data_IF_673901817551
#
_entry.id   IF_673901817551
#
_cell.length_a   1.000
_cell.length_b   1.000
_cell.length_c   1.000
_cell.angle_alpha   90.00
_cell.angle_beta   90.00
_cell.angle_gamma   90.00
#
_symmetry.space_group_name_H-M   'P 1'
#
loop_
_entity.id
_entity.type
_entity.pdbx_description
1 polymer ?
#
# COMPACT_ATOMS: atom_id res chain seq x y z
N UNK A 1 -11.60 1.71 -19.33
CA UNK A 1 -12.20 2.56 -18.95
C UNK A 1 -12.77 2.68 -17.47
N UNK A 2 -14.17 2.80 -17.69
CA UNK A 2 -14.37 2.69 -16.28
C UNK A 2 -14.22 1.12 -15.27
N UNK A 3 -14.18 -0.26 -15.87
CA UNK A 3 -13.54 -1.01 -15.34
C UNK A 3 -12.36 -0.90 -14.68
N UNK A 4 -10.86 -0.29 -15.40
CA UNK A 4 -9.90 0.20 -14.84
C UNK A 4 -9.88 1.52 -13.80
N UNK A 5 -10.69 2.24 -14.30
CA UNK A 5 -10.91 3.33 -13.01
C UNK A 5 -11.06 2.87 -11.59
N UNK A 6 -12.45 1.86 -11.91
CA UNK A 6 -12.72 1.09 -10.86
C UNK A 6 -11.67 0.26 -9.80
N UNK A 7 -10.62 -0.42 -10.48
CA UNK A 7 -9.94 -1.26 -10.10
C UNK A 7 -8.61 -0.41 -9.46
N UNK A 8 -8.36 0.86 -9.94
CA UNK A 8 -7.46 1.83 -9.51
C UNK A 8 -8.11 2.59 -8.13
N UNK A 9 -9.04 3.04 -8.35
CA UNK A 9 -9.48 3.12 -6.57
C UNK A 9 -9.93 2.11 -5.96
N UNK A 10 -10.03 1.59 -6.34
CA UNK A 10 -10.10 -0.13 -5.10
C UNK A 10 -8.79 -0.18 -4.83
N UNK A 11 -7.50 -0.32 -5.23
CA UNK A 11 -6.16 -0.29 -4.80
C UNK A 11 -5.65 0.72 -3.80
N UNK A 12 -6.39 2.16 -4.48
CA UNK A 12 -6.07 3.47 -3.62
C UNK A 12 -6.41 2.71 -2.58
N UNK A 13 -7.54 2.77 -2.19
CA UNK A 13 -8.47 2.55 -0.55
C UNK A 13 -7.76 0.77 -0.33
N UNK A 14 -7.68 -0.04 -0.66
CA UNK A 14 -6.94 -0.53 -0.61
C UNK A 14 -5.84 -0.55 0.40
N UNK A 15 -4.85 0.25 -0.62
CA UNK A 15 -3.07 0.58 -0.05
C UNK A 15 -3.67 1.83 1.41
N UNK A 16 -4.96 2.72 1.19
CA UNK A 16 -4.91 3.65 2.64
C UNK A 16 -5.32 2.78 3.86
N UNK A 17 -6.02 1.72 3.74
CA UNK A 17 -6.25 0.64 4.50
C UNK A 17 -5.24 0.13 5.47
N UNK A 18 -4.35 -0.20 4.11
CA UNK A 18 -2.69 -0.88 4.59
C UNK A 18 -1.98 0.24 5.81
N UNK A 19 -2.26 0.84 4.92
CA UNK A 19 -1.39 2.00 5.55
C UNK A 19 -2.16 2.47 6.89
N UNK A 20 -3.32 2.40 7.44
CA UNK A 20 -4.13 2.50 8.62
C UNK A 20 -3.99 1.37 9.72
N UNK A 21 -3.62 0.44 8.69
CA UNK A 21 -3.23 -1.07 9.83
C UNK A 21 -1.92 -0.59 10.33
N UNK A 22 -0.97 -0.14 9.51
CA UNK A 22 0.48 -0.58 10.16
C UNK A 22 0.39 0.65 11.06
N UNK A 23 -0.19 2.16 11.36
CA UNK A 23 -0.12 3.08 12.18
C UNK A 23 -1.00 2.68 13.25
N UNK A 24 -2.26 2.02 13.17
CA UNK A 24 -3.29 1.19 13.96
C UNK A 24 -2.35 0.36 15.05
N UNK A 25 -1.40 -0.54 14.72
CA UNK A 25 -0.60 -1.26 14.83
C UNK A 25 0.78 -0.98 15.79
N UNK A 26 1.40 0.03 14.88
CA UNK A 26 3.02 1.07 15.50
C UNK A 26 2.40 1.68 16.77
N UNK A 27 1.08 3.02 16.88
CA UNK A 27 1.05 3.36 17.73
C UNK A 27 -0.04 2.91 19.46
N UNK A 28 -0.81 1.80 18.97
CA UNK A 28 -1.33 1.33 19.43
C UNK A 28 -1.75 -0.26 19.78
N UNK A 29 -0.81 -0.72 19.31
CA UNK A 29 -0.53 -2.24 19.74
C UNK A 29 -1.48 -3.16 19.30
N UNK A 30 -2.19 -3.11 18.24
CA UNK A 30 -3.88 -3.49 18.53
C UNK A 30 -3.97 -4.86 17.70
N UNK A 31 -2.60 -5.11 17.18
CA UNK A 31 -2.69 -6.69 16.28
C UNK A 31 -1.84 -7.58 17.47
N UNK A 32 -1.80 -8.41 18.16
CA UNK A 32 -1.08 -9.09 19.01
C UNK A 32 -0.51 -10.39 18.64
N UNK A 33 -1.48 -11.21 17.21
CA UNK A 33 -0.96 -11.97 16.73
C UNK A 33 -0.19 -11.63 15.52
N UNK A 34 1.20 -11.75 15.66
CA UNK A 34 2.68 -11.53 15.23
C UNK A 34 2.69 -12.22 13.70
N UNK A 35 2.07 -13.29 13.45
CA UNK A 35 1.85 -14.19 12.45
C UNK A 35 1.08 -13.86 11.68
N UNK A 36 -0.31 -13.38 11.96
CA UNK A 36 -1.56 -12.64 11.26
C UNK A 36 -0.72 -11.35 10.69
N UNK A 37 -0.68 -10.90 11.43
CA UNK A 37 0.28 -8.98 10.86
C UNK A 37 1.12 -9.49 10.28
N UNK A 38 2.35 -10.08 10.31
CA UNK A 38 3.05 -10.21 9.11
C UNK A 38 2.28 -10.73 7.75
N UNK A 39 1.70 -11.29 7.86
CA UNK A 39 0.76 -12.36 6.62
C UNK A 39 -0.15 -11.24 5.76
N UNK A 40 -0.74 -10.36 6.74
CA UNK A 40 -1.59 -9.19 6.28
C UNK A 40 -0.47 -7.76 5.77
N UNK A 41 0.43 -8.03 6.90
CA UNK A 41 1.48 -6.84 5.90
C UNK A 41 2.01 -7.00 4.80
N UNK A 42 1.99 -8.29 4.48
CA UNK A 42 3.15 -8.53 2.87
C UNK A 42 1.53 -8.88 1.90
N UNK A 43 0.37 -9.28 2.52
CA UNK A 43 -0.67 -9.43 1.38
C UNK A 43 -0.79 -7.61 1.11
N UNK A 44 -0.70 -6.94 2.24
CA UNK A 44 -1.07 -4.98 1.76
C UNK A 44 -0.26 -4.79 0.52
N UNK A 45 0.95 -5.61 1.01
CA UNK A 45 2.20 -4.78 0.22
C UNK A 45 2.00 -5.30 -1.29
N UNK A 46 1.96 -6.82 -1.51
CA UNK A 46 1.99 -7.41 -3.02
C UNK A 46 0.38 -6.61 -3.89
N UNK A 47 -0.70 -6.57 -2.57
CA UNK A 47 -2.25 -6.04 -3.29
C UNK A 47 -1.43 -4.78 -4.09
N UNK A 48 -0.67 -4.00 -3.47
CA UNK A 48 -0.92 -2.52 -3.81
C UNK A 48 0.28 -1.87 -4.80
N UNK A 49 0.94 -3.17 -5.35
CA UNK A 49 2.47 -3.62 -5.84
C UNK A 49 1.83 -2.94 -7.99
N UNK A 50 0.28 -3.14 -8.23
CA UNK A 50 -0.23 -2.62 -9.37
C UNK A 50 -0.42 -1.37 -9.39
N UNK A 51 -1.07 -0.58 -8.08
CA UNK A 51 -1.40 0.66 -7.77
C UNK A 51 -0.41 1.69 -8.98
N UNK A 52 0.69 1.94 -8.26
CA UNK A 52 1.84 2.69 -9.07
C UNK A 52 1.90 2.34 -11.07
N UNK A 53 1.84 1.07 -11.16
CA UNK A 53 2.32 0.72 -12.57
C UNK A 53 0.88 1.16 -13.47
N UNK A 54 -0.16 1.04 -12.71
CA UNK A 54 -1.65 1.35 -13.46
C UNK A 54 -1.44 2.97 -13.54
N UNK A 55 -1.22 3.91 -12.25
CA UNK A 55 -0.73 5.45 -12.46
C UNK A 55 0.09 5.73 -13.92
N UNK A 56 1.41 5.06 -13.57
CA UNK A 56 1.94 5.46 -14.59
C UNK A 56 2.03 5.03 -16.35
N UNK A 57 0.79 4.00 -16.51
CA UNK A 57 0.91 3.72 -17.88
C UNK A 57 -0.41 3.72 -18.46
N UNK A 58 -1.47 4.73 -17.44
CA UNK A 58 -2.82 4.85 -18.02
C UNK A 58 -3.51 6.55 -18.23
N UNK A 59 -2.60 7.02 -19.44
CA UNK A 59 -3.26 8.12 -19.87
C UNK A 59 -4.28 8.50 -19.98
N UNK A 60 -5.70 7.39 -20.36
CA UNK A 60 -6.59 7.43 -20.47
C UNK A 60 -7.62 7.60 -19.33
N UNK A 61 -6.74 6.92 -17.68
CA UNK A 61 -7.39 6.75 -16.89
C UNK A 61 -7.99 7.69 -15.88
N UNK A 62 -7.25 9.09 -16.48
CA UNK A 62 -7.75 10.59 -15.80
C UNK A 62 -7.28 11.31 -16.82
N UNK A 63 -7.95 11.62 -17.74
CA UNK A 63 -8.14 12.57 -18.93
C UNK A 63 -8.17 14.18 -18.97
N UNK A 64 -8.13 14.21 -17.73
CA UNK A 64 -8.49 15.35 -17.26
C UNK A 64 -7.59 16.11 -16.52
N UNK A 65 -6.06 15.12 -16.09
CA UNK A 65 -5.32 15.71 -15.37
C UNK A 65 -4.47 16.09 -16.45
N UNK A 66 -3.89 16.94 -15.78
CA UNK A 66 -2.57 17.95 -16.15
C UNK A 66 -1.53 17.45 -16.56
N UNK A 67 -0.11 17.71 -17.20
CA UNK A 67 1.14 16.76 -16.92
C UNK A 67 1.82 16.47 -15.79
N UNK A 68 1.58 18.05 -14.49
CA UNK A 68 1.89 17.89 -13.71
C UNK A 68 1.15 17.13 -12.76
N UNK A 69 -0.42 16.95 -12.54
CA UNK A 69 -1.28 16.07 -11.98
C UNK A 69 -0.95 14.41 -11.90
N UNK A 70 -0.90 14.21 -13.34
CA UNK A 70 -0.30 12.95 -13.51
C UNK A 70 0.88 12.56 -13.30
N UNK A 71 2.42 13.51 -12.75
CA UNK A 71 2.92 13.40 -12.08
C UNK A 71 3.15 13.01 -10.62
N UNK A 72 2.52 14.20 -10.13
CA UNK A 72 2.08 13.82 -8.73
C UNK A 72 1.06 12.50 -8.34
N UNK A 73 0.38 11.86 -9.21
CA UNK A 73 -0.41 10.70 -8.91
C UNK A 73 0.41 9.88 -8.97
N UNK A 74 1.58 9.54 -10.01
CA UNK A 74 2.92 8.45 -10.13
C UNK A 74 3.36 8.78 -8.93
N UNK A 75 3.77 9.64 -8.45
CA UNK A 75 4.88 10.04 -7.44
C UNK A 75 3.96 9.80 -6.13
N UNK A 76 2.66 10.00 -5.67
CA UNK A 76 1.94 9.60 -4.40
C UNK A 76 2.01 7.99 -4.69
N UNK A 77 1.25 7.18 -5.38
CA UNK A 77 1.25 5.84 -5.54
C UNK A 77 2.50 5.50 -5.48
N UNK A 78 4.07 5.95 -5.66
CA UNK A 78 5.30 5.58 -5.77
C UNK A 78 5.15 5.56 -4.24
N UNK A 79 5.07 6.40 -3.46
CA UNK A 79 5.52 6.79 -2.22
C UNK A 79 4.97 5.93 -1.40
N UNK A 80 3.24 6.07 -1.58
CA UNK A 80 2.46 4.56 -0.60
C UNK A 80 3.38 3.34 -1.09
N UNK A 81 3.31 2.96 -2.23
CA UNK A 81 3.85 1.33 -2.32
C UNK A 81 4.87 1.56 -1.58
N UNK A 82 5.97 2.08 -1.43
CA UNK A 82 7.45 2.54 -0.83
C UNK A 82 7.25 2.21 0.38
N UNK A 83 6.28 3.16 1.11
CA UNK A 83 5.82 2.88 1.88
C UNK A 83 5.50 1.45 2.70
N UNK A 84 4.52 1.13 2.12
CA UNK A 84 4.27 -0.46 2.39
C UNK A 84 4.86 -1.80 2.39
N UNK A 85 6.29 -1.01 1.37
CA UNK A 85 7.54 -1.89 1.34
C UNK A 85 8.34 -2.05 2.57
N UNK A 86 8.65 -0.69 3.29
CA UNK A 86 9.48 -0.48 4.14
C UNK A 86 8.90 -0.56 5.60
N UNK A 87 7.24 -0.96 5.44
CA UNK A 87 6.59 -0.92 6.72
C UNK A 87 6.45 -2.51 7.15
N UNK A 88 5.97 -3.20 5.87
CA UNK A 88 6.14 -4.63 5.97
C UNK A 88 8.03 -5.37 6.12
N UNK A 89 8.81 -4.27 5.56
CA UNK A 89 10.44 -4.38 5.82
C UNK A 89 10.28 -4.33 7.56
N UNK A 90 10.01 -3.01 7.98
CA UNK A 90 9.74 -3.24 9.67
C UNK A 90 9.48 -4.12 10.08
N UNK A 91 8.29 -4.81 9.83
CA UNK A 91 7.02 -5.11 10.40
C UNK A 91 7.93 -6.99 10.61
N UNK A 92 8.48 -7.43 9.32
CA UNK A 92 8.62 -8.92 9.11
C UNK A 92 10.04 -8.89 9.32
N UNK A 93 10.94 -8.16 9.74
CA UNK A 93 12.27 -8.18 9.61
C UNK A 93 12.68 -8.14 11.20
N UNK A 94 11.96 -6.67 11.72
CA UNK A 94 12.76 -6.25 12.87
C UNK A 94 11.64 -6.32 14.28
N UNK A 95 9.84 -6.43 13.65
CA UNK A 95 9.18 -6.72 15.04
C UNK A 95 8.85 -8.34 15.02
N UNK A 96 10.60 -8.51 15.49
CA UNK A 96 10.65 -9.89 16.75
C UNK A 96 9.13 -9.72 18.14
N UNK A 97 7.84 -10.12 17.74
CA UNK A 97 7.46 -10.95 18.18
C UNK A 97 7.24 -12.08 18.69
N UNK A 98 8.02 -12.59 19.66
CA UNK A 98 8.35 -13.87 20.53
C UNK A 98 9.78 -14.35 19.74
N UNK A 99 10.67 -15.02 21.06
CA UNK A 99 11.81 -15.90 21.30
C UNK A 99 11.19 -16.95 20.55
N UNK A 100 12.20 -17.44 19.85
CA UNK A 100 11.85 -18.91 19.36
C UNK A 100 12.18 -19.75 20.50
N UNK A 101 11.95 -20.59 21.14
CA UNK A 101 12.02 -21.23 22.41
C UNK A 101 13.22 -21.42 23.37
#
# INVERSE_FOLDING_TARGET
>A
MVAEARIFIRLALLSFVGFGFYYAHLFFGIFDNGLAFKTLAVTFLLATVPLPIIAMNNKKLFPELNKSGKNVLTLVSALLLFHHFLMTFIFVMFLKGEVLF
#
